data_IF_438443942943
#
_entry.id   IF_438443942943
#
_cell.length_a   1.000
_cell.length_b   1.000
_cell.length_c   1.000
_cell.angle_alpha   90.00
_cell.angle_beta   90.00
_cell.angle_gamma   90.00
#
_symmetry.space_group_name_H-M   'P 1'
#
loop_
_entity.id
_entity.type
_entity.pdbx_description
1 polymer ?
#
# COMPACT_ATOMS: atom_id res chain seq x y z
N UNK A 1 -3.79 25.77 20.68
CA UNK A 1 -3.17 26.05 19.20
C UNK A 1 -3.14 24.95 17.99
N UNK A 2 -3.79 24.76 17.20
CA UNK A 2 -4.10 23.05 16.24
C UNK A 2 -2.99 23.89 15.19
N UNK A 3 -2.79 25.52 15.02
CA UNK A 3 -2.04 25.22 13.82
C UNK A 3 0.13 25.78 13.89
N UNK A 4 0.35 25.27 15.21
CA UNK A 4 1.49 25.49 15.72
C UNK A 4 2.85 24.41 14.90
N UNK A 5 3.86 25.11 14.32
CA UNK A 5 4.82 24.79 13.22
C UNK A 5 5.18 23.18 14.38
N UNK A 6 5.21 23.38 15.90
CA UNK A 6 5.83 21.82 16.44
C UNK A 6 4.58 21.23 16.09
N UNK A 7 3.69 20.88 16.03
CA UNK A 7 2.48 20.12 15.88
C UNK A 7 2.52 19.23 14.49
N UNK A 8 2.77 20.18 13.56
CA UNK A 8 2.96 19.62 12.20
C UNK A 8 4.56 18.49 12.19
N UNK A 9 5.59 19.24 13.04
CA UNK A 9 6.87 18.66 13.24
C UNK A 9 6.80 17.24 14.77
N UNK A 10 5.86 17.09 15.07
CA UNK A 10 5.46 16.30 15.88
C UNK A 10 4.29 14.78 14.80
N UNK A 11 3.46 15.57 13.95
CA UNK A 11 2.58 14.69 13.50
C UNK A 11 3.64 14.09 12.22
N UNK A 12 4.29 14.90 11.51
CA UNK A 12 5.31 14.21 10.46
C UNK A 12 6.26 13.19 11.61
N UNK A 13 7.14 13.25 12.58
CA UNK A 13 7.97 12.44 13.39
C UNK A 13 7.17 11.21 13.36
N UNK A 14 5.70 11.07 13.94
CA UNK A 14 5.15 9.79 14.24
C UNK A 14 4.69 9.34 13.05
N UNK A 15 4.31 9.77 11.79
CA UNK A 15 3.94 9.55 10.59
C UNK A 15 5.04 8.82 10.13
N UNK A 16 6.37 9.23 10.00
CA UNK A 16 7.68 8.61 9.42
C UNK A 16 7.86 7.69 10.56
N UNK A 17 7.95 7.42 11.71
CA UNK A 17 7.96 6.58 12.37
C UNK A 17 6.68 5.07 12.43
N UNK A 18 6.06 5.48 12.43
CA UNK A 18 4.91 4.09 11.89
C UNK A 18 5.23 3.77 10.56
N UNK A 19 5.83 4.58 9.30
CA UNK A 19 6.12 4.21 8.22
C UNK A 19 7.43 3.17 8.29
N UNK A 20 8.57 3.70 9.33
CA UNK A 20 9.86 2.93 9.44
C UNK A 20 9.67 1.81 10.08
N UNK A 21 8.68 1.57 11.04
CA UNK A 21 8.54 -0.12 11.41
C UNK A 21 7.74 -0.72 10.42
N UNK A 22 7.07 0.02 9.91
CA UNK A 22 6.18 -1.19 8.49
C UNK A 22 7.38 -1.97 7.61
N UNK A 23 8.02 -0.56 7.04
CA UNK A 23 9.18 -0.84 6.14
C UNK A 23 10.29 -1.50 6.76
N UNK A 24 10.55 -1.68 8.07
CA UNK A 24 11.28 -2.84 8.55
C UNK A 24 11.24 -4.62 8.70
N UNK A 25 9.36 -4.45 8.75
CA UNK A 25 9.58 -5.83 8.63
C UNK A 25 8.92 -5.95 7.39
N UNK A 26 8.62 -5.64 6.01
CA UNK A 26 9.09 -5.87 4.74
C UNK A 26 9.48 -6.84 4.19
N UNK A 27 9.01 -7.92 3.66
CA UNK A 27 9.71 -8.66 2.87
C UNK A 27 10.48 -9.47 3.70
N UNK A 28 10.96 -9.68 5.03
CA UNK A 28 12.36 -10.03 6.02
C UNK A 28 13.00 -11.35 5.25
N UNK A 29 12.74 -12.16 4.59
CA UNK A 29 13.13 -13.05 3.81
C UNK A 29 14.33 -12.29 2.79
N UNK A 30 14.14 -11.61 1.98
CA UNK A 30 15.09 -10.89 1.17
C UNK A 30 15.77 -9.95 1.03
N UNK A 31 17.32 -10.14 1.16
CA UNK A 31 18.15 -9.58 1.35
C UNK A 31 17.98 -7.78 0.99
N UNK A 32 17.32 -7.88 -0.43
CA UNK A 32 17.28 -6.37 -0.75
C UNK A 32 16.51 -5.62 0.39
N UNK A 33 15.46 -5.92 0.67
CA UNK A 33 14.47 -4.88 1.36
C UNK A 33 15.19 -4.95 2.92
N UNK A 34 16.26 -5.58 3.28
CA UNK A 34 16.94 -5.62 4.48
C UNK A 34 18.04 -4.38 4.41
N UNK A 35 18.27 -3.63 2.74
CA UNK A 35 19.75 -2.33 2.88
C UNK A 35 18.92 -1.19 3.13
N UNK A 36 19.69 -0.35 3.76
CA UNK A 36 19.43 1.17 4.73
C UNK A 36 18.63 1.55 3.27
N UNK A 37 19.37 1.56 2.06
CA UNK A 37 19.26 2.90 0.91
C UNK A 37 17.73 2.12 0.79
N UNK A 38 17.17 0.98 0.30
CA UNK A 38 16.06 0.75 -0.20
C UNK A 38 14.73 0.69 1.16
N UNK A 39 14.85 0.56 2.11
CA UNK A 39 14.05 0.81 3.58
C UNK A 39 14.17 2.67 3.24
N UNK A 40 15.05 3.18 2.96
CA UNK A 40 14.96 5.15 2.83
C UNK A 40 14.02 5.42 1.87
N UNK A 41 14.13 4.30 0.37
CA UNK A 41 13.59 4.77 -0.70
C UNK A 41 11.80 4.27 -0.37
N UNK A 42 11.92 3.58 0.22
CA UNK A 42 10.18 2.80 0.82
C UNK A 42 9.99 3.57 1.46
N UNK A 43 10.40 4.39 2.43
CA UNK A 43 9.96 5.20 3.74
C UNK A 43 9.54 6.60 2.97
N UNK A 44 10.64 7.23 2.33
CA UNK A 44 10.22 8.16 1.74
C UNK A 44 9.17 8.71 0.96
N UNK A 45 8.81 8.01 -0.34
CA UNK A 45 7.97 7.63 -0.75
C UNK A 45 6.15 7.48 -0.50
N UNK A 46 6.17 6.74 0.69
CA UNK A 46 4.96 6.62 1.40
C UNK A 46 5.02 7.42 2.55
N UNK A 47 6.20 8.59 3.03
CA UNK A 47 5.85 9.81 3.68
C UNK A 47 5.24 10.89 2.90
N UNK A 48 6.13 10.99 1.34
CA UNK A 48 5.73 12.28 0.60
C UNK A 48 4.39 11.83 -0.27
N UNK A 49 3.74 10.74 -0.06
CA UNK A 49 2.44 9.91 -0.78
C UNK A 49 1.68 10.59 0.68
N UNK A 50 1.89 10.18 1.74
CA UNK A 50 0.76 10.47 2.61
C UNK A 50 0.72 12.04 3.11
N UNK A 51 1.84 12.44 2.83
CA UNK A 51 1.73 14.27 3.11
C UNK A 51 0.77 14.67 2.09
N UNK A 52 1.13 14.22 0.76
CA UNK A 52 0.39 14.76 -0.18
C UNK A 52 -1.14 14.42 -0.11
N UNK A 53 -1.83 13.37 0.72
CA UNK A 53 -3.01 12.63 0.56
C UNK A 53 -3.24 12.40 1.76
N UNK A 54 -3.23 14.00 2.66
CA UNK A 54 -4.05 14.04 3.91
C UNK A 54 -5.23 13.53 4.54
N UNK A 55 -6.16 13.07 3.34
CA UNK A 55 -7.67 12.76 3.63
C UNK A 55 -7.30 11.07 3.95
N UNK A 56 -6.56 10.46 3.13
CA UNK A 56 -6.05 8.93 3.50
C UNK A 56 -4.85 8.47 4.14
N UNK A 57 -4.18 9.82 4.38
CA UNK A 57 -2.66 9.35 5.43
C UNK A 57 -2.24 7.97 4.72
N UNK A 58 -0.72 7.59 5.53
CA UNK A 58 -0.16 6.21 5.35
C UNK A 58 -1.18 5.41 6.29
N UNK A 59 -1.40 4.27 5.30
CA UNK A 59 -1.93 2.59 5.93
C UNK A 59 -1.02 1.72 5.84
N UNK A 60 -0.70 0.91 6.94
CA UNK A 60 -0.49 -0.14 7.00
C UNK A 60 -0.83 -1.07 5.70
N UNK A 61 0.16 -1.84 4.88
CA UNK A 61 -0.23 -2.70 3.75
C UNK A 61 0.42 -2.00 2.84
N UNK A 62 0.21 -0.57 2.30
CA UNK A 62 0.84 0.21 1.53
C UNK A 62 2.17 0.11 1.08
N UNK A 63 2.97 -0.22 2.16
CA UNK A 63 4.42 -0.90 2.14
C UNK A 63 4.51 -2.39 1.44
N UNK A 64 3.50 -3.07 1.51
CA UNK A 64 3.61 -3.87 0.78
C UNK A 64 3.12 -3.80 -0.67
N UNK A 65 2.47 -2.99 -1.55
CA UNK A 65 1.95 -2.39 -2.37
C UNK A 65 3.64 -1.67 -3.28
N UNK A 66 3.85 -1.05 -2.39
CA UNK A 66 5.38 -0.18 -2.88
C UNK A 66 6.14 -1.27 -3.34
N UNK A 67 6.71 -2.10 -2.31
CA UNK A 67 8.00 -2.68 -2.33
C UNK A 67 8.15 -3.65 -3.47
N UNK A 68 7.19 -4.49 -4.22
CA UNK A 68 7.57 -5.11 -5.49
C UNK A 68 7.43 -3.61 -6.59
N UNK A 69 7.51 -2.87 -6.59
CA UNK A 69 7.22 -1.61 -7.19
C UNK A 69 8.73 -1.18 -7.47
N UNK A 70 9.16 -0.89 -6.05
CA UNK A 70 10.70 -0.65 -6.19
C UNK A 70 11.86 -1.53 -6.62
N UNK A 71 11.40 -3.00 -6.18
CA UNK A 71 11.98 -4.12 -6.77
C UNK A 71 12.26 -4.32 -8.31
N UNK A 72 11.17 -3.87 -8.76
CA UNK A 72 10.90 -3.93 -10.34
C UNK A 72 11.89 -3.23 -11.06
N UNK A 73 11.74 -1.56 -10.60
CA UNK A 73 12.31 -0.97 -11.14
C UNK A 73 14.03 -1.40 -10.57
N UNK A 74 14.89 -1.53 -9.61
CA UNK A 74 15.95 -2.34 -9.03
C UNK A 74 16.28 -3.27 -10.10
N UNK A 75 15.41 -3.98 -10.45
CA UNK A 75 15.54 -5.64 -11.34
C UNK A 75 15.72 -4.64 -12.81
N UNK A 76 15.04 -3.71 -13.25
CA UNK A 76 14.81 -3.39 -15.01
C UNK A 76 16.38 -2.44 -15.21
N UNK A 77 16.79 -1.65 -14.21
CA UNK A 77 17.98 -1.19 -13.71
C UNK A 77 19.19 -2.37 -13.78
N UNK A 78 19.50 -2.82 -12.74
CA UNK A 78 20.08 -4.21 -13.18
C UNK A 78 20.74 -4.76 -14.62
N UNK A 79 19.04 -5.06 -14.99
CA UNK A 79 19.02 -5.89 -16.69
C UNK A 79 19.51 -4.54 -17.78
N UNK A 80 19.66 -3.76 -17.49
CA UNK A 80 19.78 -2.41 -18.13
C UNK A 80 21.51 -2.30 -18.34
N UNK A 81 22.36 -2.41 -17.02
CA UNK A 81 23.67 -1.94 -17.01
C UNK A 81 24.28 -3.73 -17.36
N UNK A 82 23.64 -4.72 -17.82
CA UNK A 82 24.02 -6.13 -18.05
C UNK A 82 24.03 -5.82 -19.73
N UNK A 83 22.23 -5.67 -20.12
CA UNK A 83 22.75 -5.03 -21.58
C UNK A 83 23.65 -4.29 -21.73
N UNK A 84 23.78 -3.19 -21.12
CA UNK A 84 24.64 -2.03 -21.97
C UNK A 84 26.10 -2.19 -21.90
N UNK A 85 26.48 -3.61 -21.47
CA UNK A 85 27.80 -4.38 -21.76
C UNK A 85 28.32 -4.73 -23.34
N UNK A 86 27.11 -5.13 -23.81
CA UNK A 86 26.89 -5.76 -25.01
C UNK A 86 26.78 -4.78 -26.24
N UNK A 87 25.96 -3.57 -25.76
CA UNK A 87 24.77 -2.96 -26.64
C UNK A 87 25.21 -1.53 -26.46
N UNK A 88 24.77 -0.59 -27.07
CA UNK A 88 24.79 1.22 -27.22
C UNK A 88 23.65 1.13 -26.82
N UNK A 89 22.79 1.79 -25.49
CA UNK A 89 21.54 1.67 -25.35
C UNK A 89 20.91 3.52 -26.29
N UNK A 90 20.16 3.53 -25.93
CA UNK A 90 19.36 5.01 -26.64
C UNK A 90 19.53 5.70 -25.84
N UNK A 91 19.51 7.28 -25.85
CA UNK A 91 19.41 7.79 -24.26
C UNK A 91 18.29 7.72 -23.81
N UNK A 92 16.80 7.35 -24.37
CA UNK A 92 15.56 7.28 -23.89
C UNK A 92 15.95 6.24 -22.81
N UNK A 93 16.54 5.74 -22.94
CA UNK A 93 16.55 4.01 -22.23
C UNK A 93 17.92 4.54 -20.58
N UNK A 94 18.92 5.21 -20.97
CA UNK A 94 19.49 5.99 -20.19
C UNK A 94 18.95 6.74 -19.03
N UNK A 95 17.87 7.72 -19.99
CA UNK A 95 17.23 8.35 -18.74
C UNK A 95 16.24 7.85 -18.37
N UNK A 96 15.47 6.63 -18.61
CA UNK A 96 14.21 6.21 -18.21
C UNK A 96 14.57 5.16 -17.12
N UNK A 97 15.88 4.47 -17.07
CA UNK A 97 16.64 3.43 -16.06
C UNK A 97 18.04 3.98 -15.29
N UNK A 98 17.41 5.12 -15.34
CA UNK A 98 18.76 6.25 -14.50
C UNK A 98 18.75 5.71 -12.92
N UNK A 99 19.25 5.61 -11.71
CA UNK A 99 19.40 4.74 -10.59
C UNK A 99 18.90 6.54 -9.78
N UNK A 100 19.03 7.59 -10.34
CA UNK A 100 19.38 8.59 -9.44
C UNK A 100 17.67 9.24 -9.39
N UNK A 101 16.78 8.29 -10.52
CA UNK A 101 15.45 8.73 -10.72
C UNK A 101 14.79 7.76 -10.29
N UNK A 102 15.32 6.91 -9.26
CA UNK A 102 14.38 5.47 -8.91
C UNK A 102 13.01 5.86 -7.83
N UNK A 103 13.43 6.26 -7.00
CA UNK A 103 12.71 7.03 -5.93
C UNK A 103 11.37 7.96 -6.69
N UNK A 104 11.54 8.77 -7.49
CA UNK A 104 11.04 9.57 -8.29
C UNK A 104 10.07 8.73 -9.14
N UNK A 105 10.30 7.73 -9.75
CA UNK A 105 9.66 6.64 -10.43
C UNK A 105 9.01 5.79 -9.97
N UNK A 106 9.30 5.28 -8.79
CA UNK A 106 8.44 5.06 -8.02
C UNK A 106 7.71 5.31 -7.05
N UNK A 107 7.81 6.56 -6.85
CA UNK A 107 6.81 7.88 -6.23
C UNK A 107 5.47 7.65 -7.64
N UNK A 108 6.16 8.00 -8.61
CA UNK A 108 4.96 8.05 -9.79
C UNK A 108 3.87 7.00 -10.39
N UNK A 109 5.15 5.86 -10.06
CA UNK A 109 4.03 4.53 -9.92
C UNK A 109 3.22 4.11 -9.22
N UNK A 110 3.54 4.17 -8.14
CA UNK A 110 2.64 4.23 -6.80
C UNK A 110 1.20 4.74 -6.77
N UNK A 111 1.59 6.42 -6.69
CA UNK A 111 0.85 7.22 -6.77
C UNK A 111 -0.83 6.55 -7.82
N UNK A 112 0.17 6.48 -9.14
CA UNK A 112 -1.18 5.68 -10.09
C UNK A 112 -1.64 4.58 -9.78
N UNK A 113 -1.02 3.57 -8.91
CA UNK A 113 -1.39 2.31 -8.01
C UNK A 113 -2.71 2.86 -7.55
N UNK A 114 -2.18 3.74 -6.33
CA UNK A 114 -3.35 3.96 -5.36
C UNK A 114 -4.35 4.73 -5.94
N UNK A 115 -4.35 5.48 -7.21
CA UNK A 115 -5.82 5.98 -7.92
C UNK A 115 -6.94 4.97 -7.89
N UNK A 116 -6.37 3.90 -7.98
CA UNK A 116 -7.46 2.36 -8.22
C UNK A 116 -7.34 1.83 -6.81
N UNK A 117 -5.95 1.90 -5.86
CA UNK A 117 -6.19 0.78 -4.98
C UNK A 117 -6.53 1.71 -3.10
N UNK A 118 -6.71 2.96 -3.49
CA UNK A 118 -7.33 3.98 -2.43
C UNK A 118 -8.44 3.42 -1.84
N UNK A 119 -9.95 3.12 -2.51
CA UNK A 119 -11.21 2.41 -1.80
C UNK A 119 -10.94 1.30 -1.18
N UNK A 120 -9.47 0.48 -0.94
CA UNK A 120 -9.34 -0.49 -0.38
C UNK A 120 -8.13 0.18 0.91
N UNK A 121 -8.21 0.91 1.12
CA UNK A 121 -7.76 1.70 2.45
C UNK A 121 -8.28 3.10 3.21
N UNK A 122 -9.65 3.81 2.46
CA UNK A 122 -10.36 4.15 2.83
C UNK A 122 -11.37 4.24 3.35
N UNK A 123 -11.66 4.27 4.49
CA UNK A 123 -12.97 4.68 5.44
C UNK A 123 -13.88 5.34 5.36
N UNK A 124 -14.00 6.10 4.31
CA UNK A 124 -14.85 7.20 3.41
C UNK A 124 -15.98 6.57 2.79
N UNK A 125 -17.01 6.67 3.42
CA UNK A 125 -18.09 6.92 2.16
C UNK A 125 -17.82 8.26 1.35
N UNK A 126 -18.00 7.86 0.15
CA UNK A 126 -18.10 9.21 -1.02
C UNK A 126 -19.45 9.49 -0.85
N UNK A 127 -20.34 9.77 0.66
CA UNK A 127 -21.55 10.13 0.55
C UNK A 127 -21.39 11.95 0.80
N UNK A 128 -22.15 12.94 0.00
CA UNK A 128 -22.27 13.98 0.54
C UNK A 128 -22.97 14.45 1.46
N UNK A 129 -22.40 14.18 2.62
CA UNK A 129 -23.06 14.23 4.04
C UNK A 129 -22.40 15.13 4.60
N UNK A 130 -21.60 15.98 5.18
CA UNK A 130 -20.87 17.68 5.76
C UNK A 130 -22.04 17.00 7.46
N UNK A 131 -21.51 16.25 7.65
CA UNK A 131 -22.20 15.77 9.51
C UNK A 131 -21.39 14.67 10.62
N UNK A 132 -20.85 15.47 11.13
CA UNK A 132 -20.50 14.44 12.47
C UNK A 132 -19.07 13.14 12.78
N UNK A 133 -17.68 14.68 12.02
CA UNK A 133 -16.42 14.02 12.06
C UNK A 133 -16.47 12.97 13.80
N UNK A 134 -16.58 11.52 13.52
CA UNK A 134 -16.07 10.78 14.60
C UNK A 134 -14.64 10.77 14.46
N UNK A 135 -13.92 10.96 14.49
CA UNK A 135 -12.23 11.30 14.05
C UNK A 135 -11.95 9.95 15.47
N UNK A 136 -12.20 8.28 14.66
CA UNK A 136 -11.45 7.35 14.82
C UNK A 136 -9.92 7.95 15.67
N UNK A 137 -9.41 8.02 16.90
CA UNK A 137 -8.39 8.11 17.21
C UNK A 137 -7.59 7.17 16.60
N UNK A 138 -6.64 7.02 16.00
CA UNK A 138 -5.46 5.97 15.37
C UNK A 138 -5.34 4.97 16.75
N UNK A 139 -5.83 4.00 17.13
CA UNK A 139 -5.29 2.87 17.93
C UNK A 139 -3.36 2.85 17.72
N UNK A 140 -2.69 3.79 18.76
CA UNK A 140 -1.27 2.62 18.31
C UNK A 140 -0.73 1.57 18.17
N UNK A 141 -0.68 1.07 17.45
CA UNK A 141 0.03 -0.35 16.73
C UNK A 141 -1.40 -1.23 16.84
N UNK A 142 -2.32 -0.74 16.12
CA UNK A 142 -3.10 -1.54 15.35
C UNK A 142 -3.08 -1.85 14.24
N UNK A 143 -2.59 -3.38 13.90
CA UNK A 143 -2.44 -4.21 12.66
C UNK A 143 -4.01 -3.75 11.77
N UNK A 144 -3.44 -3.51 10.58
CA UNK A 144 -4.74 -3.23 9.64
C UNK A 144 -5.64 -4.51 9.37
N UNK A 145 -5.55 -5.24 10.31
CA UNK A 145 -6.46 -6.82 10.82
C UNK A 145 -6.93 -6.29 11.87
N UNK A 146 -6.63 -5.35 12.23
CA UNK A 146 -7.08 -4.87 14.27
C UNK A 146 -8.16 -3.62 13.75
N UNK A 147 -7.76 -3.29 12.26
CA UNK A 147 -8.59 -2.15 11.79
C UNK A 147 -9.78 -2.98 11.17
N UNK A 148 -11.01 -2.47 11.18
CA UNK A 148 -12.06 -3.28 10.78
C UNK A 148 -12.28 -3.53 9.41
N UNK A 149 -13.08 -4.30 8.20
CA UNK A 149 -12.67 -4.28 6.86
C UNK A 149 -13.29 -3.09 6.50
N UNK A 150 -12.56 -1.99 5.43
CA UNK A 150 -13.40 -1.47 4.81
C UNK A 150 -14.59 -1.26 4.11
N UNK A 151 -15.65 -0.58 3.68
CA UNK A 151 -16.94 -1.24 3.03
C UNK A 151 -17.38 -1.83 1.66
N UNK A 152 -15.63 -0.68 0.83
CA UNK A 152 -15.33 -1.39 -0.39
C UNK A 152 -14.93 -2.96 0.12
N UNK A 153 -13.95 -3.45 0.53
CA UNK A 153 -13.44 -4.46 0.80
C UNK A 153 -14.53 -5.98 1.21
N UNK A 154 -15.63 -5.11 2.19
CA UNK A 154 -16.81 -6.01 2.45
C UNK A 154 -17.57 -5.93 1.45
N UNK A 155 -17.72 -5.29 0.49
CA UNK A 155 -18.60 -5.44 -0.51
C UNK A 155 -18.20 -6.15 -1.74
N UNK A 156 -16.87 -6.20 -1.84
CA UNK A 156 -15.61 -6.92 -2.78
C UNK A 156 -15.57 -8.29 -2.65
N UNK A 157 -15.42 -9.04 -1.06
CA UNK A 157 -15.69 -10.14 -0.08
C UNK A 157 -17.09 -10.76 -0.94
N UNK A 158 -18.05 -9.81 -0.30
CA UNK A 158 -19.31 -10.29 -0.67
C UNK A 158 -19.57 -10.77 -1.77
N UNK A 159 -19.49 -9.97 -2.70
CA UNK A 159 -19.54 -10.00 -3.91
C UNK A 159 -18.81 -11.53 -4.39
N UNK A 160 -17.49 -11.73 -3.89
CA UNK A 160 -17.22 -12.72 -4.17
C UNK A 160 -17.90 -13.98 -3.71
N UNK A 161 -17.71 -14.17 -2.42
CA UNK A 161 -18.76 -15.24 -1.93
C UNK A 161 -19.82 -15.73 -2.45
N UNK A 162 -21.01 -14.89 -2.81
CA UNK A 162 -22.63 -14.54 -2.44
C UNK A 162 -22.52 -14.94 -4.09
N UNK A 163 -22.16 -14.10 -4.92
CA UNK A 163 -22.12 -14.29 -6.18
C UNK A 163 -20.90 -15.07 -7.01
N UNK A 164 -19.72 -15.30 -6.81
CA UNK A 164 -19.22 -15.95 -7.75
C UNK A 164 -18.67 -17.42 -6.67
N UNK A 165 -18.28 -17.47 -5.93
CA UNK A 165 -18.18 -18.51 -5.01
C UNK A 165 -19.22 -19.51 -5.29
N UNK A 166 -20.87 -18.94 -5.08
CA UNK A 166 -21.66 -19.82 -4.92
C UNK A 166 -22.46 -20.19 -5.94
N UNK A 167 -22.01 -19.34 -7.19
CA UNK A 167 -22.12 -19.70 -8.43
C UNK A 167 -21.59 -20.73 -9.24
N UNK A 168 -19.82 -20.79 -8.94
CA UNK A 168 -19.07 -21.58 -9.38
C UNK A 168 -18.57 -23.05 -8.43
N UNK A 169 -18.93 -22.90 -7.48
CA UNK A 169 -18.74 -23.91 -6.50
C UNK A 169 -19.57 -24.02 -5.32
N UNK A 170 -20.71 -24.45 -5.36
CA UNK A 170 -21.85 -24.35 -4.54
C UNK A 170 -21.47 -25.17 -3.19
N UNK A 171 -20.85 -26.28 -3.29
CA UNK A 171 -20.69 -27.36 -2.35
C UNK A 171 -19.47 -26.21 -1.10
N UNK A 172 -17.97 -26.00 -2.36
CA UNK A 172 -17.83 -25.14 -0.79
C UNK A 172 -18.27 -23.91 0.20
N UNK A 173 -18.85 -23.30 -1.32
CA UNK A 173 -19.80 -22.17 -0.55
C UNK A 173 -21.27 -22.80 0.92
N UNK A 174 -21.50 -23.73 0.82
CA UNK A 174 -22.34 -24.39 1.51
C UNK A 174 -21.54 -24.33 2.98
N UNK A 175 -20.51 -25.30 2.56
CA UNK A 175 -19.25 -25.71 3.58
C UNK A 175 -18.91 -24.33 4.70
N UNK A 176 -18.25 -23.21 3.78
CA UNK A 176 -17.61 -21.80 4.41
C UNK A 176 -19.00 -21.47 5.03
N UNK A 177 -20.33 -21.46 4.60
CA UNK A 177 -21.18 -20.76 5.65
C UNK A 177 -22.19 -21.91 6.68
N UNK A 178 -21.79 -23.28 6.54
CA UNK A 178 -22.23 -23.88 7.91
C UNK A 178 -20.92 -24.18 8.81
N UNK A 179 -19.68 -23.58 8.67
CA UNK A 179 -18.31 -23.30 9.58
C UNK A 179 -18.56 -21.94 10.47
N UNK A 180 -19.73 -21.35 9.58
CA UNK A 180 -19.50 -19.64 10.10
C UNK A 180 -18.83 -18.72 9.77
N UNK A 181 -17.64 -19.37 8.81
CA UNK A 181 -16.46 -18.64 8.29
C UNK A 181 -16.76 -17.22 7.38
N UNK A 182 -16.61 -16.06 8.05
CA UNK A 182 -16.86 -14.93 7.68
C UNK A 182 -15.89 -14.48 6.86
N UNK A 183 -16.39 -14.14 5.07
CA UNK A 183 -15.64 -13.72 3.89
C UNK A 183 -14.56 -13.33 4.18
N UNK A 184 -14.51 -12.01 5.24
CA UNK A 184 -13.34 -10.88 5.27
C UNK A 184 -12.21 -11.69 6.11
N UNK A 185 -12.65 -13.22 6.64
CA UNK A 185 -10.94 -13.56 7.38
C UNK A 185 -10.02 -14.05 6.68
N UNK A 186 -10.84 -14.30 5.06
CA UNK A 186 -9.81 -14.96 4.00
C UNK A 186 -9.51 -14.23 3.25
N UNK A 187 -10.40 -12.99 2.62
CA UNK A 187 -10.75 -11.91 1.73
C UNK A 187 -10.48 -10.29 1.64
N UNK A 188 -9.80 -10.70 3.07
CA UNK A 188 -9.54 -9.30 3.21
C UNK A 188 -7.83 -8.75 3.12
N UNK A 189 -7.23 -9.75 2.92
CA UNK A 189 -5.62 -9.43 2.58
C UNK A 189 -6.06 -9.53 0.99
N UNK A 190 -6.62 -10.52 0.15
CA UNK A 190 -6.69 -10.51 -0.85
C UNK A 190 -7.28 -9.44 -1.61
N UNK A 191 -7.86 -9.26 -1.42
CA UNK A 191 -8.34 -7.70 -1.97
C UNK A 191 -7.01 -6.67 -1.80
N UNK A 192 -6.94 -6.47 -0.92
CA UNK A 192 -6.31 -5.47 -0.26
C UNK A 192 -4.48 -5.37 -1.02
N UNK A 193 -4.51 -6.48 -1.19
CA UNK A 193 -2.79 -6.91 -2.12
C UNK A 193 -2.57 -7.22 -2.71
N UNK A 194 -3.83 -7.04 -3.97
CA UNK A 194 -4.17 -7.65 -4.84
C UNK A 194 -4.03 -9.35 -5.35
#
# INVERSE_FOLDING_TARGET
DEGSLWNKFFQDKELRSMIEQDVKRTFPEMQFFQQENVRKILTDVLFCYARENEQLLYKQGMHELLAPIVFILHCDHQAFLHASESAQPSEEMKTLLNPEFLEHDAYAMFSQLMETAEPWFSTFEHDGQKGKETLMTPIPFARPQDLGPTIAIVTKVNQIQDHLLKKHDIELYMHLNRLEIAPQIYGLRWVRLL
#
